data_IF_932336423579
#
_entry.id   IF_932336423579
#
_cell.length_a   1.000
_cell.length_b   1.000
_cell.length_c   1.000
_cell.angle_alpha   90.00
_cell.angle_beta   90.00
_cell.angle_gamma   90.00
#
_symmetry.space_group_name_H-M   'P 1'
#
loop_
_entity.id
_entity.type
_entity.pdbx_description
1 polymer ?
#
# COMPACT_ATOMS: atom_id res chain seq x y z
N UNK A 1 -5.34 4.93 17.64
CA UNK A 1 -4.50 5.62 17.70
C UNK A 1 -3.58 4.56 18.09
N UNK A 2 -2.24 4.94 16.81
CA UNK A 2 -0.94 4.09 16.55
C UNK A 2 -0.11 3.82 18.08
N UNK A 3 0.68 2.92 18.65
CA UNK A 3 1.03 3.41 19.81
C UNK A 3 2.74 3.57 19.43
N UNK A 4 3.47 4.38 20.14
CA UNK A 4 5.32 4.79 20.65
C UNK A 4 5.35 3.33 19.40
N UNK A 5 6.53 3.59 18.81
CA UNK A 5 7.37 2.58 17.96
C UNK A 5 6.45 1.69 17.31
N UNK A 6 5.44 2.00 16.67
CA UNK A 6 4.61 1.07 16.11
C UNK A 6 4.74 1.67 14.60
N UNK A 7 4.78 0.65 13.10
CA UNK A 7 4.69 0.96 12.31
C UNK A 7 3.83 0.69 11.22
N UNK A 8 3.46 1.45 10.07
CA UNK A 8 2.28 1.27 9.61
C UNK A 8 2.98 1.17 8.03
N UNK A 9 2.12 0.32 7.70
CA UNK A 9 2.91 -0.37 6.36
C UNK A 9 1.43 -0.65 5.39
N UNK A 10 1.96 0.13 4.10
CA UNK A 10 0.38 0.63 3.44
C UNK A 10 1.05 -0.30 2.09
N UNK A 11 0.45 -0.94 1.04
CA UNK A 11 1.24 -0.92 -0.17
C UNK A 11 -0.11 -0.46 -1.10
N UNK A 12 0.56 0.55 -1.95
CA UNK A 12 -0.51 0.95 -2.72
C UNK A 12 -0.18 1.12 -4.15
N UNK A 13 -1.08 0.99 -5.30
CA UNK A 13 -0.95 1.47 -6.79
C UNK A 13 -0.59 2.57 -7.15
N UNK A 14 0.95 2.67 -7.70
CA UNK A 14 1.41 4.52 -8.18
C UNK A 14 1.69 4.39 -9.68
N UNK A 15 0.95 3.30 -9.85
CA UNK A 15 0.59 4.39 -11.54
C UNK A 15 -0.67 5.19 -11.41
N UNK A 16 -0.80 6.18 -12.66
CA UNK A 16 -2.47 6.33 -12.51
C UNK A 16 -3.34 5.41 -13.11
N UNK A 17 -4.39 5.72 -12.41
CA UNK A 17 -5.07 7.37 -11.74
C UNK A 17 -4.72 7.19 -10.34
N UNK A 18 -4.41 5.82 -9.62
CA UNK A 18 -3.99 5.88 -8.37
C UNK A 18 -3.36 6.45 -7.80
N UNK A 19 -2.05 7.29 -8.15
CA UNK A 19 -1.11 8.00 -7.98
C UNK A 19 -1.79 9.48 -7.23
N UNK A 20 -2.64 9.37 -8.02
CA UNK A 20 -3.21 11.04 -7.33
C UNK A 20 -4.15 10.88 -5.93
N UNK A 21 -4.34 9.76 -5.27
CA UNK A 21 -4.44 9.47 -3.87
C UNK A 21 -3.41 9.66 -2.79
N UNK A 22 -2.00 10.07 -3.61
CA UNK A 22 -1.16 11.17 -2.47
C UNK A 22 -0.83 10.31 -1.34
N UNK A 23 -0.64 8.99 -0.84
CA UNK A 23 -0.04 8.33 -0.09
C UNK A 23 0.56 9.23 1.32
N UNK A 24 1.67 9.32 0.69
CA UNK A 24 2.50 10.12 1.50
C UNK A 24 2.48 11.71 1.94
N UNK A 25 1.33 12.56 1.00
CA UNK A 25 1.17 13.48 1.84
C UNK A 25 0.14 13.24 2.82
N UNK A 26 -1.21 12.33 2.54
CA UNK A 26 -1.92 11.88 3.52
C UNK A 26 -1.37 11.73 4.61
N UNK A 27 -0.53 10.46 5.07
CA UNK A 27 0.27 10.11 5.79
C UNK A 27 0.80 11.16 6.63
N UNK A 28 1.65 12.35 6.21
CA UNK A 28 2.15 13.43 7.16
C UNK A 28 0.97 14.50 7.34
N UNK A 29 -0.40 14.66 6.66
CA UNK A 29 -1.79 15.66 6.87
C UNK A 29 -1.79 14.31 8.42
N UNK A 30 -1.73 13.14 8.35
CA UNK A 30 -2.22 12.80 9.50
C UNK A 30 -0.73 12.74 11.27
N UNK A 31 -0.16 13.40 10.41
CA UNK A 31 1.30 13.41 11.70
C UNK A 31 1.84 12.48 11.85
N UNK A 32 2.27 11.41 10.41
CA UNK A 32 2.49 10.28 10.16
C UNK A 32 3.82 11.06 9.47
N UNK A 33 5.12 10.24 9.73
CA UNK A 33 6.75 10.36 9.00
C UNK A 33 6.43 9.13 8.58
N UNK A 34 7.07 9.28 7.06
CA UNK A 34 7.43 8.54 6.40
C UNK A 34 8.85 8.03 6.21
N UNK A 35 9.34 6.69 6.75
CA UNK A 35 10.41 6.24 7.08
C UNK A 35 10.50 5.37 6.14
N UNK A 36 10.29 4.55 5.28
CA UNK A 36 10.76 4.16 3.76
C UNK A 36 9.68 4.11 2.99
N UNK A 37 10.05 3.88 1.65
CA UNK A 37 9.17 3.59 0.40
C UNK A 37 10.18 2.22 -0.30
N UNK A 38 9.30 1.45 -0.92
CA UNK A 38 10.41 0.06 -1.52
C UNK A 38 9.09 0.22 -2.51
N UNK A 39 9.75 -0.31 -3.96
CA UNK A 39 8.66 -1.14 -4.74
C UNK A 39 8.71 -2.41 -4.41
N UNK A 40 7.00 -2.37 -4.76
CA UNK A 40 6.28 -3.87 -4.49
C UNK A 40 6.34 -4.98 -5.30
N UNK A 41 6.94 -6.15 -4.73
CA UNK A 41 6.77 -7.14 -5.87
C UNK A 41 5.70 -8.58 -5.54
N UNK A 42 4.96 -8.56 -6.42
CA UNK A 42 4.33 -9.78 -6.20
C UNK A 42 5.06 -11.11 -5.78
N UNK A 43 6.44 -11.55 -6.75
CA UNK A 43 7.18 -12.83 -6.13
C UNK A 43 7.42 -12.85 -4.74
N UNK A 44 7.73 -11.75 -3.92
CA UNK A 44 8.32 -11.49 -2.98
C UNK A 44 7.72 -11.77 -1.66
N UNK A 45 6.48 -12.35 -2.27
CA UNK A 45 5.03 -12.73 -1.41
C UNK A 45 4.69 -14.03 -2.22
N UNK A 46 5.26 -15.42 -1.96
CA UNK A 46 4.46 -16.44 -2.60
C UNK A 46 3.48 -17.23 -1.99
N UNK A 47 2.39 -16.12 -1.28
CA UNK A 47 1.57 -16.53 -0.55
C UNK A 47 0.71 -15.84 -0.96
N UNK A 48 0.61 -14.35 -1.10
CA UNK A 48 -0.21 -13.45 -1.57
C UNK A 48 -1.24 -13.85 -2.84
N UNK A 49 -2.53 -13.94 -2.57
CA UNK A 49 -3.05 -13.78 -3.88
C UNK A 49 -4.39 -13.01 -4.05
N UNK A 50 -4.00 -11.57 -4.84
CA UNK A 50 -5.20 -10.86 -4.63
C UNK A 50 -6.39 -11.35 -5.57
N UNK A 51 -7.19 -10.85 -4.99
CA UNK A 51 -8.61 -11.39 -5.49
C UNK A 51 -9.41 -9.97 -5.81
N UNK A 52 -10.42 -9.40 -6.48
CA UNK A 52 -11.16 -8.73 -7.00
C UNK A 52 -12.11 -8.84 -6.14
N UNK A 53 -12.92 -7.66 -5.54
CA UNK A 53 -13.78 -7.25 -4.48
C UNK A 53 -14.38 -8.12 -4.38
N UNK A 54 -16.04 -7.56 -5.59
CA UNK A 54 -17.14 -7.66 -5.61
C UNK A 54 -17.52 -7.83 -6.95
N UNK A 55 -18.75 -8.95 -7.36
CA UNK A 55 -19.25 -9.00 -9.18
C UNK A 55 -18.69 -10.47 -9.11
N UNK A 56 -19.31 -10.89 -10.33
CA UNK A 56 -18.98 -12.09 -10.82
C UNK A 56 -18.03 -12.64 -11.30
N UNK A 57 -16.64 -11.78 -10.97
CA UNK A 57 -15.33 -12.04 -11.19
C UNK A 57 -14.40 -11.84 -9.40
N UNK A 58 -15.17 -11.90 -8.53
CA UNK A 58 -14.34 -11.72 -7.11
C UNK A 58 -13.36 -12.70 -7.19
N UNK A 59 -13.36 -13.63 -7.31
CA UNK A 59 -12.73 -14.98 -6.66
C UNK A 59 -10.99 -15.02 -7.74
N UNK A 60 -11.36 -13.91 -8.83
CA UNK A 60 -10.02 -13.80 -9.99
C UNK A 60 -9.36 -13.06 -9.13
N UNK A 61 -8.40 -13.08 -10.16
CA UNK A 61 -7.04 -12.67 -9.73
C UNK A 61 -7.17 -11.09 -10.87
N UNK A 62 -6.28 -10.07 -10.94
CA UNK A 62 -6.04 -9.05 -11.46
C UNK A 62 -4.69 -8.21 -11.69
N UNK A 63 -4.24 -7.56 -12.85
CA UNK A 63 -3.20 -7.02 -12.72
C UNK A 63 -2.32 -6.26 -11.74
N UNK A 64 -1.86 -6.70 -10.48
CA UNK A 64 -1.01 -5.44 -9.59
C UNK A 64 -0.74 -4.21 -10.03
N UNK A 65 0.02 -4.50 -10.86
CA UNK A 65 0.69 -3.16 -11.84
C UNK A 65 1.72 -2.83 -11.17
N UNK A 66 2.54 -1.42 -11.41
CA UNK A 66 3.15 -0.84 -10.60
C UNK A 66 2.80 -0.01 -8.82
N UNK A 67 3.70 -0.36 -8.02
CA UNK A 67 3.37 -0.56 -6.88
C UNK A 67 4.22 0.02 -5.74
N UNK A 68 3.62 0.28 -4.45
CA UNK A 68 4.73 0.30 -3.97
C UNK A 68 4.73 0.18 -2.23
N UNK A 69 5.42 -0.24 -1.48
CA UNK A 69 5.10 -0.58 0.30
C UNK A 69 5.47 0.91 0.80
N UNK A 70 4.91 1.54 1.42
CA UNK A 70 4.80 2.99 2.02
C UNK A 70 5.13 2.34 3.79
N UNK A 71 6.17 2.82 4.60
CA UNK A 71 6.49 2.59 5.85
C UNK A 71 5.90 3.90 6.91
N UNK A 72 5.57 3.95 7.52
CA UNK A 72 5.26 5.04 8.48
C UNK A 72 5.27 4.68 9.77
N UNK A 73 5.26 5.78 10.21
CA UNK A 73 5.93 5.74 11.83
C UNK A 73 5.00 6.87 12.26
N UNK A 74 4.68 6.97 13.71
CA UNK A 74 4.71 7.95 14.41
C UNK A 74 6.01 8.64 15.26
N UNK A 75 6.10 9.52 15.33
CA UNK A 75 7.31 10.38 15.76
C UNK A 75 6.49 10.49 17.31
#
# INVERSE_FOLDING_TARGET
MLKENREIHVTHKTAYPFNRWEIEMLGVGFGLCLVEKVPFYLWHYPRYQNKGADGSRCDESFPVGVCSSFKFAKN
#
